data_IF_501789062102
#
_entry.id   IF_501789062102
#
_cell.length_a   1.000
_cell.length_b   1.000
_cell.length_c   1.000
_cell.angle_alpha   90.00
_cell.angle_beta   90.00
_cell.angle_gamma   90.00
#
_symmetry.space_group_name_H-M   'P 1'
#
loop_
_entity.id
_entity.type
_entity.pdbx_description
1 polymer ?
#
# COMPACT_ATOMS: atom_id res chain seq x y z
N UNK A 1 -8.32 19.93 -10.39
CA UNK A 1 -8.88 20.21 -8.72
C UNK A 1 -7.29 19.69 -7.87
N UNK A 2 -7.18 20.19 -6.85
CA UNK A 2 -5.88 20.07 -6.19
C UNK A 2 -6.19 18.69 -5.12
N UNK A 3 -5.40 17.58 -5.62
CA UNK A 3 -4.98 17.02 -4.32
C UNK A 3 -5.02 17.35 -2.87
N UNK A 4 -5.88 16.88 -2.33
CA UNK A 4 -5.65 17.47 -0.82
C UNK A 4 -5.32 16.72 -0.05
N UNK A 5 -4.34 15.54 -0.49
CA UNK A 5 -3.54 15.04 -0.11
C UNK A 5 -1.69 15.87 -0.03
N UNK A 6 -1.61 15.93 1.32
CA UNK A 6 -0.17 16.73 0.95
C UNK A 6 0.68 14.69 0.43
N UNK A 7 1.66 15.51 -0.47
CA UNK A 7 2.87 14.62 -0.25
C UNK A 7 3.05 13.83 1.17
N UNK A 8 2.95 12.87 1.22
CA UNK A 8 4.07 11.82 1.81
C UNK A 8 5.62 11.92 1.86
N UNK A 9 6.45 11.99 2.53
CA UNK A 9 7.46 11.83 2.10
C UNK A 9 8.43 9.85 2.22
N UNK A 10 9.15 9.63 1.69
CA UNK A 10 9.24 8.30 1.57
C UNK A 10 10.33 7.43 3.53
N UNK A 11 10.45 8.26 4.52
CA UNK A 11 10.88 8.06 5.40
C UNK A 11 12.26 9.22 5.81
N UNK A 12 13.17 8.49 6.74
CA UNK A 12 14.08 8.87 6.99
C UNK A 12 14.89 7.31 6.90
N UNK A 13 15.22 7.35 5.24
CA UNK A 13 15.90 6.38 4.73
C UNK A 13 17.60 6.23 5.02
N UNK A 14 18.26 5.26 5.18
CA UNK A 14 17.51 3.59 5.05
C UNK A 14 17.02 3.09 6.28
N UNK A 15 16.96 3.85 7.39
CA UNK A 15 16.78 2.88 8.36
C UNK A 15 14.92 3.00 8.78
N UNK A 16 14.29 4.30 8.31
CA UNK A 16 12.94 4.58 8.69
C UNK A 16 12.46 5.16 7.38
N UNK A 17 11.52 3.66 6.95
CA UNK A 17 10.43 4.11 5.51
C UNK A 17 8.55 4.25 6.02
N UNK A 18 8.15 5.45 5.18
CA UNK A 18 6.98 5.44 5.67
C UNK A 18 6.33 4.53 4.43
N UNK A 19 5.23 3.73 4.61
CA UNK A 19 4.23 3.07 4.03
C UNK A 19 3.00 3.02 4.22
N UNK A 20 2.48 3.68 2.84
CA UNK A 20 1.10 3.29 2.84
C UNK A 20 0.65 2.51 2.28
N UNK A 21 -0.40 1.80 3.43
CA UNK A 21 -1.18 0.90 3.41
C UNK A 21 -2.54 0.39 2.71
N UNK A 22 -1.99 -0.42 1.61
CA UNK A 22 -3.52 -0.14 0.37
C UNK A 22 -4.48 -1.75 1.10
N UNK A 23 -3.51 -3.07 1.65
CA UNK A 23 -4.46 -4.03 2.50
C UNK A 23 -4.04 -4.63 3.95
N UNK A 24 -4.78 -4.26 4.27
CA UNK A 24 -4.53 -4.92 5.69
C UNK A 24 -4.48 -6.41 5.77
N UNK A 25 -3.79 -6.43 6.57
CA UNK A 25 -3.62 -7.92 7.10
C UNK A 25 -4.64 -9.24 7.31
N UNK A 26 -4.87 -10.12 6.96
CA UNK A 26 -6.03 -11.03 7.09
C UNK A 26 -7.43 -10.80 6.83
N UNK A 27 -7.68 -9.25 5.93
CA UNK A 27 -8.65 -8.75 5.21
C UNK A 27 -9.42 -9.71 3.81
N UNK A 28 -10.59 -9.21 3.95
CA UNK A 28 -11.51 -10.09 3.00
C UNK A 28 -10.37 -9.75 1.53
N UNK A 29 -10.76 -11.04 0.35
CA UNK A 29 -9.94 -11.22 -0.47
C UNK A 29 -10.02 -10.18 -1.82
N UNK A 30 -9.69 -8.65 -1.59
CA UNK A 30 -9.87 -7.49 -2.67
C UNK A 30 -8.68 -6.73 -2.52
N UNK A 31 -7.70 -7.06 -3.54
CA UNK A 31 -6.44 -6.01 -3.94
C UNK A 31 -7.06 -5.10 -4.17
N UNK A 32 -6.84 -3.91 -2.94
CA UNK A 32 -6.74 -2.38 -3.63
C UNK A 32 -5.98 -2.27 -3.77
N UNK A 33 -6.13 -1.18 -4.19
CA UNK A 33 -4.45 -0.18 -4.93
C UNK A 33 -4.74 1.16 -4.85
N UNK A 34 -3.98 2.12 -4.72
CA UNK A 34 -4.13 3.41 -5.24
C UNK A 34 -3.70 4.16 -6.25
N UNK A 35 -4.63 4.53 -6.91
CA UNK A 35 -4.44 5.24 -7.93
C UNK A 35 -3.23 6.44 -7.74
N UNK A 36 -2.09 6.51 -8.47
CA UNK A 36 -1.07 7.22 -8.25
C UNK A 36 -1.30 8.77 -8.64
N UNK A 37 -2.14 8.92 -10.02
CA UNK A 37 -2.57 10.55 -10.20
C UNK A 37 -3.51 11.03 -9.39
N UNK A 38 -4.99 10.46 -8.85
CA UNK A 38 -5.77 10.79 -8.05
C UNK A 38 -5.50 10.77 -6.39
N UNK A 39 -4.45 9.73 -6.39
CA UNK A 39 -4.69 9.10 -4.50
C UNK A 39 -5.47 8.46 -4.28
N UNK A 40 -6.80 8.02 -5.11
CA UNK A 40 -7.96 7.36 -4.34
C UNK A 40 -7.60 5.40 -4.47
N UNK A 41 -7.98 5.53 -3.31
CA UNK A 41 -8.05 3.62 -3.41
C UNK A 41 -9.48 3.17 -4.67
N UNK A 42 -8.96 2.15 -5.30
CA UNK A 42 -9.69 1.33 -5.78
C UNK A 42 -9.50 -0.10 -5.67
N UNK A 43 -10.38 -0.88 -6.43
CA UNK A 43 -10.28 -2.46 -6.19
C UNK A 43 -9.58 -2.90 -7.41
N UNK A 44 -8.52 -3.01 -7.91
CA UNK A 44 -8.09 -3.63 -8.71
C UNK A 44 -8.41 -5.02 -9.03
N UNK A 45 -8.92 -6.00 -8.30
CA UNK A 45 -9.77 -7.31 -8.25
C UNK A 45 -9.63 -8.16 -7.14
N UNK A 46 -10.58 -8.80 -7.14
CA UNK A 46 -10.86 -10.03 -6.24
C UNK A 46 -9.93 -11.11 -6.08
N UNK A 47 -9.81 -11.53 -5.52
CA UNK A 47 -8.24 -12.74 -5.66
C UNK A 47 -9.52 -14.21 -5.17
N UNK A 48 -9.07 -15.02 -6.28
CA UNK A 48 -9.50 -16.01 -6.88
C UNK A 48 -9.35 -17.06 -5.92
N UNK A 49 -7.97 -17.28 -5.28
CA UNK A 49 -7.96 -18.05 -4.25
C UNK A 49 -8.02 -17.73 -2.86
N UNK A 50 -8.43 -19.35 -2.29
CA UNK A 50 -8.81 -18.96 -0.96
C UNK A 50 -7.96 -18.35 0.36
N UNK A 51 -6.71 -17.39 -0.55
CA UNK A 51 -5.73 -16.92 0.25
C UNK A 51 -6.43 -15.24 0.67
N UNK A 52 -5.05 -15.24 1.69
CA UNK A 52 -5.75 -13.57 2.08
C UNK A 52 -3.87 -13.56 2.43
N UNK A 53 -4.03 -12.21 2.49
CA UNK A 53 -2.44 -10.94 2.47
C UNK A 53 -1.95 -11.54 4.19
N UNK A 54 -0.98 -12.17 4.21
CA UNK A 54 -0.14 -12.44 6.16
C UNK A 54 -0.26 -11.62 6.76
N UNK A 55 0.17 -10.03 5.95
CA UNK A 55 0.77 -9.02 6.40
C UNK A 55 0.20 -7.47 6.22
N UNK A 56 0.40 -6.85 6.58
CA UNK A 56 -0.18 -5.19 6.01
C UNK A 56 0.77 -4.96 4.42
N UNK A 57 0.12 -5.52 3.20
CA UNK A 57 0.54 -4.63 1.97
C UNK A 57 0.49 -3.32 1.81
N UNK A 58 1.97 -2.89 1.18
CA UNK A 58 1.33 -1.03 0.78
C UNK A 58 2.56 -0.87 0.01
N UNK A 59 2.99 0.37 0.00
CA UNK A 59 4.53 0.80 -0.50
C UNK A 59 4.68 2.19 -0.12
N UNK A 60 6.22 2.26 -0.45
CA UNK A 60 6.98 3.62 -0.46
C UNK A 60 6.67 4.65 -0.95
N UNK A 61 6.15 5.94 -1.05
CA UNK A 61 6.39 6.88 -1.78
C UNK A 61 7.98 7.14 -1.97
N UNK A 62 7.30 8.03 -3.41
CA UNK A 62 8.50 8.65 -3.60
C UNK A 62 9.87 7.56 -3.89
N UNK A 63 9.54 6.60 -4.38
CA UNK A 63 10.27 5.73 -4.85
C UNK A 63 10.17 5.16 -5.88
N UNK A 64 11.04 4.67 -6.92
CA UNK A 64 10.71 4.24 -8.36
C UNK A 64 11.21 2.53 -8.45
N UNK A 65 10.34 1.50 -8.31
CA UNK A 65 10.75 0.20 -8.95
C UNK A 65 11.03 0.29 -10.25
N UNK A 66 11.87 -1.16 -10.74
CA UNK A 66 11.91 -1.64 -11.95
C UNK A 66 11.17 -2.02 -12.77
N UNK A 67 9.94 -1.90 -12.38
CA UNK A 67 9.07 -2.36 -12.93
C UNK A 67 7.76 -0.75 -13.21
N UNK A 68 8.51 0.22 -12.90
CA UNK A 68 7.64 1.34 -12.64
C UNK A 68 6.54 1.92 -11.55
N UNK A 69 6.33 1.09 -10.73
CA UNK A 69 6.13 1.48 -9.59
C UNK A 69 6.82 1.64 -8.14
N UNK A 70 6.35 2.45 -7.29
CA UNK A 70 6.71 2.60 -5.97
C UNK A 70 7.04 1.34 -5.34
N UNK A 71 7.83 1.18 -4.66
CA UNK A 71 8.35 -0.15 -3.66
C UNK A 71 7.84 -0.95 -2.71
N UNK A 72 7.44 -1.89 -3.02
CA UNK A 72 5.90 -2.47 -2.52
C UNK A 72 6.64 -2.99 -1.24
N UNK A 73 5.96 -3.27 -0.47
CA UNK A 73 6.78 -3.65 1.57
C UNK A 73 5.29 -4.56 2.17
N UNK A 74 5.90 -5.67 2.24
CA UNK A 74 4.93 -6.27 3.42
C UNK A 74 5.44 -5.76 4.95
N UNK A 75 4.29 -5.14 5.84
CA UNK A 75 4.39 -4.67 7.01
C UNK A 75 4.15 -5.80 7.86
N UNK A 76 5.31 -6.33 9.10
CA UNK A 76 4.30 -7.61 9.51
C UNK A 76 4.38 -6.39 10.45
N UNK A 77 3.22 -7.05 11.14
CA UNK A 77 2.08 -6.41 12.96
C UNK A 77 1.29 -7.25 13.48
N UNK A 78 1.19 -7.41 14.55
CA UNK A 78 0.77 -8.01 15.81
C UNK A 78 -0.47 -7.86 15.07
N UNK A 79 -1.38 -6.79 14.85
CA UNK A 79 -2.66 -6.30 14.19
C UNK A 79 -2.76 -5.87 12.87
N UNK A 80 -4.21 -6.19 12.18
CA UNK A 80 -4.12 -5.38 10.68
C UNK A 80 -4.27 -3.57 10.97
N UNK A 81 -3.79 -3.07 9.69
CA UNK A 81 -4.06 -1.73 9.61
C UNK A 81 -5.42 -1.26 9.15
N UNK A 82 -6.22 -0.25 9.87
CA UNK A 82 -7.63 0.12 8.87
C UNK A 82 -8.34 -1.01 9.34
N UNK A 83 -9.36 -0.48 9.95
CA UNK A 83 -10.59 -1.66 10.52
C UNK A 83 -11.87 -0.53 10.15
#
# INVERSE_FOLDING_TARGET
MQNSLKPVSAGNIPEEVNVIIEIPAMSSPVKYEIDKETGAMFVDRFISTPMFYPCNYGFVPETLADDGDPADVLVITPYPLIH
#
